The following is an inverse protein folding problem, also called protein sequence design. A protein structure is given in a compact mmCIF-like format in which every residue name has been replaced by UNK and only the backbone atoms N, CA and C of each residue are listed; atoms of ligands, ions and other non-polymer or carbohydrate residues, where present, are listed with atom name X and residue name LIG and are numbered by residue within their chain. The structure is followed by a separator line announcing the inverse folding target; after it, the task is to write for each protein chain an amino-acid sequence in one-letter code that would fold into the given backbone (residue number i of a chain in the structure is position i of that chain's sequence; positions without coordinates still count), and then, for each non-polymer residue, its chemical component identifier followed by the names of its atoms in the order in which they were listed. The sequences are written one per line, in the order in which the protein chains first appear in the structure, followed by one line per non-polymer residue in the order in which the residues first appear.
data_IF_738408886334
#
_entry.id   IF_738408886334
#
_cell.length_a   1.000
_cell.length_b   1.000
_cell.length_c   1.000
_cell.angle_alpha   90.00
_cell.angle_beta   90.00
_cell.angle_gamma   90.00
#
_symmetry.space_group_name_H-M   'P 1'
#
loop_
_entity.id
_entity.type
_entity.pdbx_description
1 polymer ?
#
# COMPACT_ATOMS: atom_id res chain seq x y z
N UNK A 1 29.68 -5.43 -9.59
CA UNK A 1 28.89 -5.10 -8.10
C UNK A 1 28.47 -3.82 -8.14
N UNK A 2 29.79 -2.97 -8.21
CA UNK A 2 29.43 -1.48 -8.64
C UNK A 2 28.56 -0.87 -9.49
N UNK A 3 28.94 -1.23 -10.55
CA UNK A 3 28.17 -0.83 -11.43
C UNK A 3 26.59 -1.30 -11.49
N UNK A 4 26.52 -2.02 -10.82
CA UNK A 4 24.78 -3.03 -10.94
C UNK A 4 24.16 -1.58 -10.32
N UNK A 5 24.40 -1.24 -9.25
CA UNK A 5 23.98 -0.46 -8.08
C UNK A 5 24.09 1.30 -8.88
N UNK A 6 24.88 1.81 -9.29
CA UNK A 6 25.15 2.79 -9.73
C UNK A 6 24.76 3.54 -11.11
N UNK A 7 24.78 2.23 -11.81
CA UNK A 7 24.66 2.56 -13.70
C UNK A 7 23.03 2.72 -13.92
N UNK A 8 21.96 2.56 -12.83
CA UNK A 8 20.80 2.61 -13.15
C UNK A 8 20.54 4.18 -12.33
N UNK A 9 21.17 4.40 -11.37
CA UNK A 9 20.78 5.43 -10.85
C UNK A 9 21.69 7.20 -12.11
N UNK A 10 22.77 6.89 -12.75
CA UNK A 10 22.93 7.74 -13.61
C UNK A 10 21.55 8.23 -14.98
N UNK A 11 20.82 7.39 -14.81
CA UNK A 11 19.26 7.54 -15.88
C UNK A 11 18.28 8.70 -15.04
N UNK A 12 17.95 9.44 -15.14
CA UNK A 12 17.70 10.59 -14.44
C UNK A 12 15.55 9.80 -14.51
N UNK A 13 15.04 8.93 -15.30
CA UNK A 13 13.74 8.30 -14.99
C UNK A 13 14.36 7.40 -13.92
N UNK A 14 15.06 6.85 -13.84
CA UNK A 14 15.67 5.71 -12.89
C UNK A 14 15.29 6.29 -11.51
N UNK A 15 16.55 6.98 -11.15
CA UNK A 15 16.55 7.65 -9.88
C UNK A 15 15.21 8.60 -9.24
N UNK A 16 14.24 8.91 -10.49
CA UNK A 16 12.82 9.26 -9.78
C UNK A 16 12.19 8.09 -9.32
N UNK A 17 12.05 6.67 -10.16
CA UNK A 17 11.46 5.29 -10.19
C UNK A 17 11.98 5.01 -8.56
N UNK A 18 13.13 5.00 -8.69
CA UNK A 18 13.85 4.53 -6.90
C UNK A 18 13.01 5.10 -5.99
N UNK A 19 13.67 7.00 -5.96
CA UNK A 19 13.11 7.34 -5.25
C UNK A 19 11.54 7.54 -4.40
N UNK A 20 10.44 7.25 -5.97
CA UNK A 20 9.51 6.52 -5.54
C UNK A 20 8.75 5.66 -4.76
N UNK A 21 9.45 4.24 -5.41
CA UNK A 21 9.43 3.35 -4.78
C UNK A 21 9.98 2.79 -3.20
N UNK A 22 10.90 3.95 -3.00
CA UNK A 22 11.33 4.18 -1.27
C UNK A 22 10.51 5.23 -0.70
N UNK A 23 9.74 5.71 -1.48
CA UNK A 23 8.84 6.60 -0.19
C UNK A 23 7.81 6.12 -0.07
N UNK A 24 7.20 5.03 -0.76
CA UNK A 24 6.19 4.52 -0.91
C UNK A 24 6.56 3.08 0.07
N UNK A 25 7.69 2.53 -0.10
CA UNK A 25 7.78 1.79 0.96
C UNK A 25 7.76 1.81 2.14
N UNK A 26 8.54 3.02 2.35
CA UNK A 26 8.66 3.75 3.79
C UNK A 26 7.13 3.96 4.30
N UNK A 27 6.09 4.67 3.35
CA UNK A 27 5.06 5.03 3.76
C UNK A 27 4.03 3.70 3.64
N UNK A 28 4.26 2.58 2.82
CA UNK A 28 3.28 0.88 3.19
C UNK A 28 4.51 0.14 4.34
N UNK A 29 4.94 0.46 4.57
CA UNK A 29 5.86 -0.60 6.04
C UNK A 29 4.90 0.54 6.89
N UNK A 30 4.92 1.60 7.24
CA UNK A 30 4.35 2.23 8.34
C UNK A 30 2.88 2.02 8.84
N UNK A 31 2.09 2.47 7.59
CA UNK A 31 0.91 2.22 7.39
C UNK A 31 0.43 0.59 6.89
N UNK A 32 1.05 -0.05 6.61
CA UNK A 32 0.97 -1.56 6.30
C UNK A 32 0.82 -2.22 8.28
N UNK A 33 1.80 -1.98 8.84
CA UNK A 33 1.52 -2.58 10.22
C UNK A 33 0.32 -1.86 11.26
N UNK A 34 0.18 -0.71 10.82
CA UNK A 34 -1.43 -0.74 11.55
C UNK A 34 -2.90 -0.98 10.60
N UNK A 35 -2.56 -1.50 9.30
CA UNK A 35 -3.45 -2.16 8.41
C UNK A 35 -3.34 -3.41 9.02
N UNK A 36 -2.34 -4.09 9.64
CA UNK A 36 -2.52 -5.47 9.82
C UNK A 36 -2.81 -6.01 11.54
N UNK A 37 -2.45 -4.92 12.21
CA UNK A 37 -2.66 -4.96 13.80
C UNK A 37 -4.75 -4.54 13.85
N UNK A 38 -5.06 -3.96 12.66
CA UNK A 38 -6.45 -3.76 12.73
C UNK A 38 -7.26 -4.68 11.68
N UNK A 39 -6.61 -5.68 10.92
CA UNK A 39 -7.20 -6.57 9.95
C UNK A 39 -8.03 -6.03 9.35
N UNK A 40 -7.06 -4.52 8.81
CA UNK A 40 -7.76 -3.80 7.44
C UNK A 40 -7.42 -4.61 6.58
N UNK A 41 -7.12 -5.52 6.06
CA UNK A 41 -6.13 -5.91 5.10
C UNK A 41 -7.12 -5.61 3.51
N UNK A 42 -8.46 -6.50 3.94
CA UNK A 42 -9.44 -6.04 2.86
C UNK A 42 -9.85 -4.47 2.33
N UNK A 43 -9.54 -3.75 3.59
CA UNK A 43 -9.91 -2.31 3.04
C UNK A 43 -9.21 -1.84 2.11
N UNK A 44 -7.61 -2.09 1.78
CA UNK A 44 -6.63 -1.84 0.92
C UNK A 44 -7.37 -2.02 -0.49
N UNK A 45 -8.17 -3.37 -0.68
CA UNK A 45 -8.32 -3.72 -2.13
C UNK A 45 -9.73 -3.10 -2.33
N UNK A 46 -10.55 -2.86 -1.78
CA UNK A 46 -12.02 -2.24 -1.46
C UNK A 46 -11.52 -0.62 -1.51
N UNK A 47 -10.47 0.21 -1.43
CA UNK A 47 -9.89 1.22 -2.23
C UNK A 47 -9.73 1.31 -2.81
N UNK A 48 -8.89 0.45 -3.66
CA UNK A 48 -8.23 0.63 -4.96
C UNK A 48 -9.03 0.26 -5.95
N UNK A 49 -9.94 -0.37 -6.05
CA UNK A 49 -11.04 -0.79 -6.57
C UNK A 49 -12.34 0.25 -6.81
N UNK A 50 -12.65 0.97 -5.41
CA UNK A 50 -13.40 2.28 -5.20
C UNK A 50 -13.15 3.34 -6.11
N UNK A 51 -11.64 3.60 -6.11
CA UNK A 51 -10.60 4.96 -6.67
C UNK A 51 -11.13 4.39 -8.20
N UNK A 52 -11.26 3.70 -8.73
CA UNK A 52 -11.50 3.44 -10.17
C UNK A 52 -12.16 4.63 -11.09
N UNK A 53 -13.49 4.48 -10.45
CA UNK A 53 -14.77 5.43 -11.11
C UNK A 53 -14.64 6.66 -10.88
N UNK A 54 -13.54 7.33 -9.94
CA UNK A 54 -13.27 8.97 -9.94
C UNK A 54 -11.97 8.65 -11.02
N UNK A 55 -11.01 7.82 -11.00
CA UNK A 55 -10.07 7.96 -12.07
C UNK A 55 -10.59 8.17 -13.39
N UNK A 56 -11.88 7.22 -13.66
CA UNK A 56 -12.65 7.44 -14.93
C UNK A 56 -13.15 8.68 -15.24
N UNK A 57 -13.98 9.04 -14.22
CA UNK A 57 -14.68 10.43 -14.07
C UNK A 57 -13.07 11.34 -14.46
N UNK A 58 -12.69 11.66 -14.07
CA UNK A 58 -12.08 12.70 -14.14
C UNK A 58 -10.96 12.49 -15.19
N UNK A 59 -10.50 11.34 -15.80
CA UNK A 59 -10.06 11.57 -17.51
C UNK A 59 -11.22 11.88 -18.25
N UNK A 60 -12.51 11.43 -18.64
CA UNK A 60 -13.34 12.05 -19.32
C UNK A 60 -13.92 13.47 -19.28
N UNK A 61 -13.18 13.96 -18.05
CA UNK A 61 -13.86 15.39 -18.09
C UNK A 61 -12.39 16.49 -18.31
N UNK A 62 -11.09 15.29 -18.58
CA UNK A 62 -9.86 16.27 -18.80
C UNK A 62 -9.58 17.10 -17.04
N UNK A 63 -10.07 16.67 -16.41
CA UNK A 63 -9.63 16.59 -14.75
C UNK A 63 -7.85 15.98 -14.01
N UNK A 64 -7.66 16.59 -12.98
CA UNK A 64 -6.34 15.88 -12.50
C UNK A 64 -7.26 14.06 -12.15
N UNK A 65 -6.22 13.47 -12.49
CA UNK A 65 -6.33 11.84 -12.28
C UNK A 65 -6.11 11.21 -10.54
N UNK A 66 -5.13 12.45 -10.14
CA UNK A 66 -5.48 12.63 -8.65
C UNK A 66 -6.53 13.13 -8.20
N UNK A 67 -7.45 14.21 -8.28
CA UNK A 67 -8.35 14.80 -7.54
C UNK A 67 -9.82 13.58 -7.80
N UNK A 68 -10.01 13.00 -9.06
CA UNK A 68 -10.59 12.04 -8.99
C UNK A 68 -10.71 10.81 -7.90
N UNK A 69 -9.78 10.17 -8.05
CA UNK A 69 -8.94 9.25 -6.99
C UNK A 69 -9.18 9.76 -5.52
N UNK A 70 -8.69 10.45 -5.29
CA UNK A 70 -8.90 11.20 -4.05
C UNK A 70 -10.27 11.71 -3.93
N UNK A 71 -11.60 12.24 -4.56
CA UNK A 71 -12.21 12.28 -4.22
C UNK A 71 -13.51 10.88 -4.18
N UNK A 72 -13.01 9.98 -4.73
CA UNK A 72 -14.42 8.71 -4.62
C UNK A 72 -13.52 7.70 -3.40
N UNK A 73 -11.98 7.93 -3.54
CA UNK A 73 -10.89 7.11 -2.51
C UNK A 73 -11.58 8.03 -0.85
N UNK A 74 -11.99 8.85 -0.97
CA UNK A 74 -12.19 9.52 0.52
C UNK A 74 -13.46 9.35 0.54
N UNK A 75 -14.36 9.44 -0.21
CA UNK A 75 -16.11 9.39 -0.42
C UNK A 75 -16.11 7.51 -0.02
N UNK A 76 -15.65 6.62 -0.13
CA UNK A 76 -15.96 5.03 -0.48
C UNK A 76 -15.47 4.53 1.48
N UNK A 77 -14.53 5.51 2.05
CA UNK A 77 -14.20 5.17 3.12
C UNK A 77 -15.12 5.93 4.12
N UNK A 78 -15.61 7.64 4.21
CA UNK A 78 -16.65 7.95 4.87
C UNK A 78 -17.88 7.04 4.39
N UNK A 79 -18.40 6.73 3.43
CA UNK A 79 -19.54 5.33 3.49
C UNK A 79 -19.57 4.25 4.16
N UNK A 80 -17.92 3.67 3.77
CA UNK A 80 -17.99 2.67 4.79
C UNK A 80 -18.06 2.81 6.31
N UNK A 81 -17.29 3.91 6.70
CA UNK A 81 -17.31 4.27 8.17
C UNK A 81 -19.23 4.64 8.77
N UNK A 82 -19.96 5.10 7.35
CA UNK A 82 -21.25 5.05 8.21
C UNK A 82 -21.94 4.32 7.84
N UNK A 83 -21.55 3.07 6.79
CA UNK A 83 -22.40 1.98 6.89
C UNK A 83 -21.84 0.76 8.18
N UNK A 84 -20.67 0.77 8.93
CA UNK A 84 -20.06 0.26 9.64
C UNK A 84 -20.59 0.17 11.09
N UNK A 85 -21.39 1.62 11.14
CA UNK A 85 -21.79 2.46 12.27
C UNK A 85 -23.23 1.47 12.67
N UNK A 86 -23.97 1.30 11.11
CA UNK A 86 -25.26 0.59 11.69
C UNK A 86 -24.76 -0.92 12.00
N UNK A 87 -25.29 -0.97 13.42
CA UNK A 87 -24.77 -2.53 13.76
C UNK A 87 -25.18 -3.84 13.45
N UNK A 88 -26.18 -3.62 12.25
CA UNK A 88 -26.62 -4.73 11.69
C UNK A 88 -26.11 -5.26 10.17
N UNK A 89 -24.92 -4.00 9.79
CA UNK A 89 -24.26 -4.65 8.73
C UNK A 89 -22.74 -4.71 9.02
N UNK A 90 -22.35 -5.67 8.92
CA UNK A 90 -21.03 -6.26 9.13
C UNK A 90 -19.69 -5.64 8.48
N UNK A 91 -19.05 -5.39 8.76
CA UNK A 91 -17.66 -4.16 8.19
C UNK A 91 -17.17 -5.08 6.77
N UNK A 92 -17.35 -6.10 6.86
CA UNK A 92 -16.60 -6.85 5.28
C UNK A 92 -18.13 -6.70 4.42
N UNK A 93 -19.49 -7.17 5.11
CA UNK A 93 -20.13 -7.12 4.05
C UNK A 93 -21.12 -5.85 3.32
N UNK A 94 -20.09 -4.71 4.71
CA UNK A 94 -20.38 -2.75 3.99
C UNK A 94 -19.78 -3.20 2.88
N UNK A 95 -17.60 -3.70 2.80
CA UNK A 95 -16.70 -3.37 1.89
C UNK A 95 -17.08 -4.19 0.73
N UNK A 96 -18.01 -5.18 0.57
CA UNK A 96 -18.39 -6.21 -0.47
C UNK A 96 -19.33 -5.62 -1.50
N UNK A 97 -19.85 -4.79 -0.70
CA UNK A 97 -21.23 -3.73 -1.55
C UNK A 97 -20.34 -2.82 -1.78
N UNK A 98 -19.82 -2.07 -0.95
CA UNK A 98 -18.77 -0.62 -1.76
C UNK A 98 -18.07 -0.87 -2.89
N UNK A 99 -17.37 -2.11 -2.84
CA UNK A 99 -16.61 -2.73 -3.72
C UNK A 99 -17.45 -2.87 -5.03
N UNK A 100 -18.32 -3.12 -4.89
CA UNK A 100 -19.16 -3.83 -5.78
C UNK A 100 -19.60 -2.97 -6.70
N UNK A 101 -20.39 -1.85 -5.83
CA UNK A 101 -20.94 -0.62 -6.41
C UNK A 101 -19.82 0.05 -7.42
N UNK A 102 -18.88 0.67 -6.83
CA UNK A 102 -18.01 1.41 -7.26
C UNK A 102 -17.38 1.21 -8.50
N UNK A 103 -16.83 -0.76 -8.12
CA UNK A 103 -16.33 -1.63 -9.60
C UNK A 103 -17.61 -1.14 -10.89
N UNK A 104 -18.52 -0.87 -10.43
CA UNK A 104 -20.08 -1.51 -11.34
C UNK A 104 -20.19 0.15 -12.23
N UNK A 105 -20.05 1.30 -11.52
CA UNK A 105 -20.13 2.54 -11.59
C UNK A 105 -18.58 2.73 -12.71
N UNK A 106 -17.56 2.30 -12.07
CA UNK A 106 -16.64 2.77 -12.75
C UNK A 106 -16.85 2.26 -14.16
N UNK A 107 -16.98 0.59 -14.62
CA UNK A 107 -17.22 0.19 -15.90
C UNK A 107 -17.68 0.71 -16.43
N UNK A 108 -19.30 1.17 -15.93
CA UNK A 108 -20.25 1.64 -16.67
C UNK A 108 -19.57 3.02 -17.70
N UNK A 109 -18.88 3.83 -16.83
CA UNK A 109 -18.38 4.97 -17.39
C UNK A 109 -17.31 4.44 -18.20
N UNK A 110 -16.41 3.63 -17.96
CA UNK A 110 -15.63 3.60 -18.94
C UNK A 110 -16.19 2.90 -20.40
N UNK A 111 -17.16 2.01 -19.78
CA UNK A 111 -17.77 1.37 -21.55
C UNK A 111 -18.15 2.15 -22.41
N UNK A 112 -18.79 3.35 -22.05
CA UNK A 112 -19.17 4.71 -23.07
C UNK A 112 -18.24 5.34 -23.48
N UNK A 113 -16.97 5.12 -23.01
CA UNK A 113 -16.06 5.97 -24.19
C UNK A 113 -14.74 4.90 -24.80
N UNK A 114 -14.96 5.26 -26.16
CA UNK A 114 -13.79 4.28 -27.06
C UNK A 114 -12.28 4.50 -26.64
N UNK A 115 -11.38 4.19 -26.46
CA UNK A 115 -9.80 4.43 -26.03
C UNK A 115 -9.25 4.07 -24.62
N UNK A 116 -10.11 3.86 -23.98
CA UNK A 116 -9.40 3.84 -22.19
C UNK A 116 -9.13 2.18 -22.09
N UNK A 117 -9.44 0.98 -23.11
CA UNK A 117 -9.11 -0.12 -22.71
C UNK A 117 -7.12 0.07 -22.08
N UNK A 118 -6.57 0.95 -23.25
CA UNK A 118 -5.08 1.35 -22.93
C UNK A 118 -4.54 1.43 -21.82
N UNK A 119 -5.18 2.68 -20.98
CA UNK A 119 -5.26 3.27 -19.92
C UNK A 119 -5.25 2.09 -18.76
N UNK A 120 -6.49 1.30 -19.19
CA UNK A 120 -6.50 -0.09 -18.01
C UNK A 120 -5.42 -0.57 -17.37
N UNK A 121 -4.60 -1.50 -18.56
CA UNK A 121 -3.52 -2.02 -18.60
C UNK A 121 -2.39 -0.83 -17.28
N UNK A 122 -2.29 0.14 -18.12
CA UNK A 122 -0.96 1.21 -17.46
C UNK A 122 -2.00 1.49 -16.07
N UNK A 123 -3.19 1.20 -15.20
CA UNK A 123 -3.44 1.44 -13.75
C UNK A 123 -3.10 -0.03 -13.42
N UNK A 124 -3.23 -1.38 -13.79
CA UNK A 124 -3.05 -2.58 -12.73
C UNK A 124 -1.93 -2.65 -13.00
N UNK A 125 -0.71 -2.38 -13.86
CA UNK A 125 1.03 -2.65 -13.76
C UNK A 125 1.51 -1.74 -13.42
N UNK A 126 1.08 0.03 -13.46
CA UNK A 126 1.81 0.74 -13.24
C UNK A 126 2.69 1.49 -14.16
N UNK A 127 3.32 2.82 -14.19
CA UNK A 127 4.24 2.97 -14.98
C UNK A 127 5.31 4.10 -13.80
N UNK A 128 5.99 2.55 -13.18
CA UNK A 128 6.97 3.37 -12.38
C UNK A 128 8.04 4.15 -12.94
N UNK A 129 8.17 3.35 -14.16
CA UNK A 129 9.92 4.15 -14.62
C UNK A 129 9.05 5.65 -15.65
N UNK A 130 8.26 5.70 -15.75
CA UNK A 130 7.35 7.18 -16.13
C UNK A 130 7.27 8.36 -15.59
N UNK A 131 7.56 7.85 -13.58
CA UNK A 131 7.63 8.96 -12.79
C UNK A 131 8.09 9.95 -12.97
N UNK A 132 7.04 11.13 -12.99
CA UNK A 132 8.02 12.84 -13.25
C UNK A 132 7.94 13.71 -12.29
N UNK A 133 8.65 14.68 -11.89
CA UNK A 133 9.42 15.00 -10.79
C UNK A 133 7.82 15.31 -9.87
N UNK A 134 6.23 16.01 -10.77
CA UNK A 134 5.59 16.86 -9.60
C UNK A 134 4.85 15.50 -9.19
N UNK A 135 4.62 14.35 -9.60
CA UNK A 135 4.16 13.37 -9.61
C UNK A 135 4.55 12.43 -7.73
N UNK A 136 6.50 12.85 -7.97
CA UNK A 136 6.84 12.69 -7.00
C UNK A 136 6.90 13.70 -5.50
N UNK A 137 6.99 14.69 -5.84
CA UNK A 137 6.39 15.88 -5.21
C UNK A 137 5.18 15.74 -4.58
N UNK A 138 4.20 15.57 -5.34
CA UNK A 138 2.71 14.86 -4.82
C UNK A 138 2.80 13.63 -4.07
N UNK A 139 3.51 12.69 -4.06
CA UNK A 139 3.72 11.21 -3.40
C UNK A 139 4.29 11.81 -1.89
N UNK A 140 5.44 12.48 -2.54
CA UNK A 140 6.21 12.84 -0.66
C UNK A 140 5.39 13.67 -0.21
N UNK A 141 4.53 14.28 -0.65
CA UNK A 141 3.46 15.03 0.67
C UNK A 141 2.32 14.70 1.13
N UNK A 142 1.81 13.39 0.16
CA UNK A 142 0.87 12.44 1.23
C UNK A 142 1.49 11.60 1.88
N UNK A 143 3.06 11.01 2.20
CA UNK A 143 3.50 10.37 2.27
C UNK A 143 4.00 10.93 3.74
N UNK A 144 4.41 12.30 3.44
CA UNK A 144 4.65 13.25 5.18
C UNK A 144 3.72 13.36 5.67
N UNK A 145 2.60 13.89 5.12
CA UNK A 145 1.26 13.73 5.66
C UNK A 145 0.76 12.40 6.21
N UNK A 146 0.39 11.43 5.80
CA UNK A 146 0.20 10.26 6.60
C UNK A 146 1.35 9.58 7.50
N UNK A 147 2.60 9.83 7.74
CA UNK A 147 3.57 9.43 8.43
C UNK A 147 2.94 10.21 9.62
N UNK A 148 2.91 11.40 9.36
CA UNK A 148 3.04 12.40 10.56
C UNK A 148 1.51 12.10 11.36
N UNK A 149 0.71 12.34 10.50
CA UNK A 149 -0.60 11.64 11.27
C UNK A 149 -0.45 10.29 12.15
N UNK A 150 0.15 9.53 11.19
CA UNK A 150 0.34 8.38 12.22
C UNK A 150 0.94 8.70 13.53
N UNK A 151 1.87 8.86 13.45
CA UNK A 151 2.76 9.36 14.58
C UNK A 151 2.68 10.06 15.69
N UNK A 152 1.50 11.34 15.44
CA UNK A 152 0.92 12.06 16.23
C UNK A 152 0.10 11.30 17.02
N UNK A 153 -0.59 10.12 16.81
CA UNK A 153 -2.00 9.52 17.17
C UNK A 153 -1.82 8.12 17.31
N UNK A 154 -0.07 7.58 16.91
CA UNK A 154 0.30 6.22 17.34
C UNK A 154 0.21 5.66 18.26
N UNK A 155 -0.02 6.21 19.39
CA UNK A 155 -0.20 5.68 21.11
C UNK A 155 -1.74 5.13 21.24
N UNK A 156 -2.34 6.22 20.90
CA UNK A 156 -4.02 6.17 20.28
C UNK A 156 -4.79 4.87 19.59
N UNK A 157 -4.07 4.82 18.47
CA UNK A 157 -4.15 4.04 17.48
C UNK A 157 -4.04 2.67 17.89
N UNK A 158 -2.39 2.24 18.59
CA UNK A 158 -2.40 0.96 19.22
C UNK A 158 -3.38 0.47 20.11
N UNK A 159 -3.23 1.28 21.62
CA UNK A 159 -4.21 1.13 22.53
C UNK A 159 -5.76 0.83 21.47
N UNK A 160 -6.11 1.39 20.82
CA UNK A 160 -7.72 1.22 19.85
C UNK A 160 -7.41 -0.20 19.64
N UNK A 161 -6.14 -0.55 19.16
CA UNK A 161 -6.07 -1.83 18.41
C UNK A 161 -5.77 -3.50 19.15
N UNK A 162 -5.05 -3.07 21.04
CA UNK A 162 -5.06 -4.33 21.92
C UNK A 162 -6.36 -4.02 22.48
N UNK A 163 -6.61 -2.94 23.17
CA UNK A 163 -7.73 -2.94 23.97
C UNK A 163 -8.50 -2.26 23.64
N UNK A 164 -9.38 -1.78 23.24
CA UNK A 164 -10.81 -1.06 22.74
C UNK A 164 -12.12 -0.57 23.75
N UNK A 165 -12.07 -1.42 24.58
CA UNK A 165 -12.50 -1.01 25.48
C UNK A 165 -12.28 -0.10 26.65
N UNK A 166 -10.20 -0.56 26.93
CA UNK A 166 -10.12 0.33 27.64
C UNK A 166 -10.13 1.28 26.83
N UNK A 167 -9.57 2.05 25.71
CA UNK A 167 -9.22 3.41 25.32
C UNK A 167 -10.95 3.69 24.93
N UNK A 168 -12.19 3.04 25.21
CA UNK A 168 -12.82 3.88 25.28
C UNK A 168 -13.14 4.32 26.62
N UNK A 169 -12.96 3.35 27.37
CA UNK A 169 -13.16 3.86 29.10
C UNK A 169 -12.60 5.33 29.02
N UNK A 170 -11.07 5.67 28.84
CA UNK A 170 -10.70 6.52 29.14
C UNK A 170 -10.83 7.99 28.44
N UNK A 171 -12.24 7.54 27.44
CA UNK A 171 -12.83 9.12 26.82
C UNK A 171 -12.06 8.99 25.23
N UNK A 172 -11.17 8.33 24.76
CA UNK A 172 -10.83 8.34 23.06
C UNK A 172 -11.50 8.38 22.05
N UNK A 173 -11.94 9.22 21.23
CA UNK A 173 -12.82 9.20 20.02
C UNK A 173 -12.44 8.23 19.20
N UNK A 174 -13.12 6.62 19.38
CA UNK A 174 -12.52 5.58 18.68
C UNK A 174 -12.70 5.56 17.29
N UNK A 175 -14.31 6.88 17.01
CA UNK A 175 -14.46 6.70 15.48
C UNK A 175 -13.68 7.18 14.76
N UNK A 176 -13.20 8.60 15.09
CA UNK A 176 -12.32 9.30 14.96
C UNK A 176 -11.29 8.88 14.28
N UNK A 177 -10.68 7.97 15.28
CA UNK A 177 -9.29 7.04 14.90
C UNK A 177 -9.37 6.33 13.72
N UNK A 178 -10.08 5.63 13.90
CA UNK A 178 -11.14 4.30 12.61
C UNK A 178 -10.85 5.24 11.77
N UNK A 179 -11.54 6.22 11.68
CA UNK A 179 -11.58 7.35 9.85
C UNK A 179 -10.63 7.56 10.32
N UNK A 180 -9.62 8.43 10.35
CA UNK A 180 -7.91 8.75 10.55
C UNK A 180 -7.48 8.01 9.50
N UNK A 181 -7.28 6.57 10.63
CA UNK A 181 -6.55 5.58 9.81
C UNK A 181 -6.99 5.01 8.77
N UNK A 182 -8.54 4.76 8.48
CA UNK A 182 -8.86 4.57 6.57
C UNK A 182 -8.69 5.32 6.17
N UNK A 183 -8.86 6.90 6.06
CA UNK A 183 -8.49 7.85 5.26
C UNK A 183 -7.15 7.72 5.22
N UNK A 184 -6.01 7.80 5.77
CA UNK A 184 -4.78 7.52 6.03
C UNK A 184 -4.17 5.87 4.89
N UNK A 185 -4.95 5.07 5.44
CA UNK A 185 -4.75 4.01 4.62
C UNK A 185 -5.01 3.96 2.84
N UNK A 186 -6.24 5.00 2.83
CA UNK A 186 -6.51 5.24 1.56
C UNK A 186 -5.69 6.14 0.61
N UNK A 187 -5.14 6.77 1.21
CA UNK A 187 -3.96 8.31 0.80
C UNK A 187 -3.14 7.51 0.08
N UNK A 188 -2.55 6.07 1.21
CA UNK A 188 -1.41 5.62 0.76
C UNK A 188 -1.80 4.48 -0.38
N UNK A 189 -2.78 3.82 -0.56
CA UNK A 189 -3.12 3.34 -1.57
C UNK A 189 -3.00 3.68 -2.97
N UNK A 190 -3.87 5.35 -2.99
CA UNK A 190 -4.23 6.13 -4.19
C UNK A 190 -2.98 6.86 -4.69
N UNK A 191 -1.53 6.99 -3.62
CA UNK A 191 -0.16 7.30 -4.16
C UNK A 191 0.08 6.15 -4.61
N UNK A 192 -0.02 5.12 -4.25
CA UNK A 192 0.87 3.56 -4.33
C UNK A 192 0.32 3.43 -5.84
N UNK A 193 -1.13 3.55 -6.06
CA UNK A 193 -2.00 2.96 -7.81
C UNK A 193 -1.15 4.17 -8.84
N UNK A 194 -1.06 4.96 -8.38
CA UNK A 194 -1.23 6.30 -9.47
C UNK A 194 0.42 5.80 -9.59
N UNK A 195 1.57 5.68 -8.86
CA UNK A 195 3.04 5.59 -9.15
C UNK A 195 3.20 4.00 -10.00
N UNK A 196 2.42 3.02 -9.40
CA UNK A 196 3.21 1.98 -9.53
C UNK A 196 1.99 0.37 -10.04
N UNK A 197 0.64 0.98 -9.96
CA UNK A 197 -0.11 0.33 -10.02
C UNK A 197 -0.96 -0.84 -9.38
N UNK A 198 -1.61 -1.55 -9.00
CA UNK A 198 -2.55 -1.62 -8.27
C UNK A 198 -1.85 -3.20 -7.54
N UNK A 199 -1.50 -3.77 -8.20
CA UNK A 199 -0.67 -5.12 -7.71
C UNK A 199 0.59 -4.72 -6.78
N UNK A 200 1.25 -3.57 -6.98
CA UNK A 200 2.81 -3.56 -6.58
C UNK A 200 1.93 -2.57 -5.17
N UNK A 201 1.23 -1.68 -5.27
CA UNK A 201 0.79 -0.44 -4.44
C UNK A 201 0.04 -1.83 -3.12
N UNK A 202 -0.51 -2.39 -3.07
CA UNK A 202 -1.00 -3.74 -2.04
C UNK A 202 0.27 -4.29 -1.57
N UNK A 203 1.23 -4.99 -2.29
CA UNK A 203 2.37 -5.70 -2.19
C UNK A 203 2.99 -4.85 -0.93
N UNK A 204 3.22 -3.38 -1.05
CA UNK A 204 4.30 -2.14 -0.65
C UNK A 204 3.36 -2.12 1.03
N UNK A 205 2.32 -2.38 0.82
CA UNK A 205 1.61 -2.30 1.89
C UNK A 205 1.62 -3.53 2.79
N UNK A 206 1.48 -4.60 2.43
CA UNK A 206 0.97 -5.53 3.10
C UNK A 206 2.23 -6.46 3.35
N UNK A 207 2.90 -6.47 2.55
CA UNK A 207 3.86 -7.91 2.32
C UNK A 207 4.91 -7.09 3.59
N UNK A 208 5.70 -6.00 3.58
CA UNK A 208 6.76 -5.46 4.83
C UNK A 208 6.37 -5.44 5.91
N UNK A 209 4.68 -5.50 6.10
CA UNK A 209 4.31 -5.38 7.27
C UNK A 209 4.19 -6.56 8.04
N UNK A 210 3.03 -7.55 6.98
CA UNK A 210 3.21 -9.16 7.36
C UNK A 210 5.21 -9.89 8.12
N UNK A 211 5.83 -9.45 7.03
CA UNK A 211 6.86 -9.52 7.53
C UNK A 211 8.17 -9.45 8.49
N UNK A 212 7.25 -7.90 8.78
CA UNK A 212 8.15 -7.21 10.06
C UNK A 212 7.70 -8.16 11.38
N UNK A 213 6.12 -8.50 11.61
CA UNK A 213 5.48 -8.91 12.60
C UNK A 213 5.46 -10.83 12.51
N UNK A 214 6.32 -11.07 11.51
CA UNK A 214 7.03 -12.46 12.15
C UNK A 214 8.21 -12.22 13.03
N UNK A 215 9.23 -11.34 12.70
CA UNK A 215 10.61 -11.10 13.45
C UNK A 215 10.34 -9.48 14.85
N UNK A 216 9.49 -9.25 15.05
CA UNK A 216 9.08 -8.43 16.41
C UNK A 216 7.60 -8.55 16.82
N UNK A 217 7.70 -8.15 18.06
CA UNK A 217 6.80 -8.25 18.76
C UNK A 217 6.30 -6.87 19.25
N UNK A 218 6.71 -5.89 19.14
CA UNK A 218 7.14 -4.46 19.26
C UNK A 218 6.69 -3.69 18.15
N UNK A 219 5.53 -2.79 18.43
CA UNK A 219 5.07 -2.19 17.09
C UNK A 219 5.79 -1.45 16.57
N UNK A 220 6.20 -0.05 17.44
CA UNK A 220 7.43 0.69 16.77
C UNK A 220 8.64 0.36 15.90
N UNK A 221 9.07 -1.18 16.76
CA UNK A 221 9.97 -2.24 15.73
C UNK A 221 9.52 -2.60 14.23
N UNK A 222 8.77 -3.12 14.55
CA UNK A 222 7.41 -3.70 13.32
C UNK A 222 7.41 -2.42 12.25
N UNK A 223 7.09 -1.15 12.38
CA UNK A 223 7.28 -0.15 11.63
C UNK A 223 8.48 0.25 10.79
N UNK A 224 9.65 0.26 11.42
CA UNK A 224 10.48 0.65 11.42
C UNK A 224 11.31 -0.58 9.83
N UNK A 225 11.08 -2.20 10.83
CA UNK A 225 11.35 -3.15 10.20
C UNK A 225 10.80 -3.29 8.34
N UNK A 226 9.18 -3.44 8.80
CA UNK A 226 8.57 -3.17 7.82
C UNK A 226 8.64 -1.88 6.25
N UNK A 227 9.59 -0.35 7.37
CA UNK A 227 9.27 0.39 6.47
C UNK A 227 10.73 0.44 5.54
N UNK A 228 11.81 -0.37 6.19
CA UNK A 228 12.96 -0.73 6.18
C UNK A 228 13.05 -1.92 4.73
N UNK A 229 12.26 -2.83 4.66
CA UNK A 229 11.74 -4.19 3.99
C UNK A 229 11.18 -3.51 2.85
N UNK A 230 10.07 -2.63 2.69
CA UNK A 230 9.49 -2.02 1.97
C UNK A 230 10.62 -1.19 0.92
N UNK A 231 10.88 -0.52 1.18
CA UNK A 231 11.79 0.63 0.93
C UNK A 231 13.48 -0.33 0.02
N UNK A 232 13.71 -1.51 0.82
CA UNK A 232 14.98 -2.01 0.26
C UNK A 232 14.28 -2.75 -0.94
N UNK A 233 13.72 -3.72 -0.33
CA UNK A 233 13.37 -4.51 -1.33
C UNK A 233 12.35 -4.18 -2.58
N UNK A 234 11.80 -2.36 -2.52
CA UNK A 234 11.34 -2.12 -3.67
C UNK A 234 12.65 -1.60 -4.71
N UNK A 235 13.77 -0.97 -3.77
CA UNK A 235 14.68 -0.69 -4.60
C UNK A 235 15.47 -1.63 -5.30
N UNK A 236 15.96 -2.65 -4.75
CA UNK A 236 16.60 -4.47 -5.23
C UNK A 236 15.17 -4.76 -6.22
N UNK A 237 14.59 -4.77 -5.83
CA UNK A 237 13.28 -5.77 -7.32
C UNK A 237 13.37 -4.34 -8.56
N UNK A 238 13.45 -3.48 -8.50
CA UNK A 238 13.88 -2.39 -9.69
C UNK A 238 15.37 -2.31 -10.52
N UNK A 239 15.77 -2.68 -9.53
CA UNK A 239 17.96 -3.28 -9.99
C UNK A 239 17.92 -4.44 -10.78
N UNK A 240 17.05 -5.35 -10.26
CA UNK A 240 17.00 -7.08 -10.93
C UNK A 240 15.78 -6.43 -12.27
N UNK A 241 15.32 -5.93 -12.09
CA UNK A 241 14.76 -6.12 -13.15
C UNK A 241 14.96 -5.15 -14.47
N UNK A 242 16.13 -3.86 -14.55
CA UNK A 242 16.41 -3.07 -15.29
C UNK A 242 17.73 -3.85 -14.99
N UNK A 243 18.88 -4.47 -14.55
CA UNK A 243 19.76 -5.34 -14.89
C UNK A 243 19.30 -6.52 -15.66
N UNK A 244 18.09 -7.04 -15.72
CA UNK A 244 17.42 -8.30 -16.24
C UNK A 244 17.71 -8.00 -18.34
N UNK A 245 16.99 -5.98 -18.31
CA UNK A 245 16.27 -5.87 -19.43
C UNK A 245 17.95 -4.81 -20.45
N UNK A 246 18.51 -4.75 -19.52
CA UNK A 246 19.85 -3.94 -19.86
C UNK A 246 20.96 -5.05 -20.11
N UNK A 247 20.92 -6.15 -19.23
CA UNK A 247 22.59 -6.96 -19.60
C UNK A 247 22.02 -8.36 -20.02
N UNK A 248 20.70 -8.79 -19.97
CA UNK A 248 20.37 -9.91 -20.28
C UNK A 248 18.93 -10.02 -22.13
N UNK A 249 18.73 -9.22 -21.96
CA UNK A 249 17.57 -9.07 -22.83
C UNK A 249 16.42 -9.00 -22.76
N UNK A 250 16.09 -9.61 -21.06
CA UNK A 250 15.05 -9.92 -20.86
C UNK A 250 14.22 -9.19 -20.32
N UNK A 251 12.71 -8.83 -21.25
CA UNK A 251 11.91 -7.85 -20.50
C UNK A 251 11.30 -7.89 -19.32
N UNK A 252 11.52 -8.01 -17.87
CA UNK A 252 10.71 -7.78 -16.97
C UNK A 252 9.66 -6.48 -16.74
N UNK A 253 8.36 -7.03 -16.56
CA UNK A 253 7.83 -6.02 -15.73
C UNK A 253 8.19 -5.24 -14.49
N UNK A 254 8.55 -4.20 -14.33
CA UNK A 254 9.54 -3.72 -12.30
C UNK A 254 8.08 -3.43 -11.50
N UNK A 255 7.20 -3.32 -11.67
CA UNK A 255 6.39 -4.13 -10.20
C UNK A 255 6.30 -5.15 -10.28
N UNK A 256 6.05 -6.14 -11.14
CA UNK A 256 6.09 -7.58 -10.94
C UNK A 256 7.32 -7.72 -10.31
N UNK A 257 8.49 -7.27 -10.34
CA UNK A 257 9.56 -8.01 -10.14
C UNK A 257 9.72 -7.82 -8.68
N UNK A 258 9.51 -6.08 -8.17
CA UNK A 258 9.37 -6.06 -6.98
C UNK A 258 8.55 -6.50 -5.84
N UNK A 259 7.12 -7.15 -6.51
CA UNK A 259 6.49 -8.08 -5.57
C UNK A 259 7.07 -9.37 -5.56
N UNK A 260 7.44 -9.76 -6.20
CA UNK A 260 8.31 -11.26 -6.40
C UNK A 260 10.02 -11.43 -5.12
N UNK A 261 10.09 -10.41 -5.40
CA UNK A 261 11.55 -9.46 -4.64
C UNK A 261 10.63 -9.74 -2.68
N UNK A 262 9.75 -9.25 -2.56
CA UNK A 262 9.26 -9.00 -1.17
C UNK A 262 8.59 -10.25 -1.03
N UNK A 263 7.86 -10.66 -1.64
CA UNK A 263 7.50 -12.24 -1.36
C UNK A 263 8.73 -13.13 -1.08
N UNK A 264 9.56 -12.46 -1.61
CA UNK A 264 10.76 -14.00 -1.40
C UNK A 264 11.58 -13.40 -0.13
N UNK A 265 11.72 -12.14 0.42
CA UNK A 265 11.77 -12.00 1.55
C UNK A 265 10.76 -12.38 2.56
N UNK A 266 9.41 -12.36 2.52
CA UNK A 266 8.25 -12.77 3.55
C UNK A 266 8.65 -14.16 3.68
N UNK A 267 8.72 -15.42 2.37
CA UNK A 267 9.50 -16.71 2.44
C UNK A 267 10.04 -17.01 3.07
N UNK A 268 11.48 -16.41 3.15
CA UNK A 268 12.59 -16.24 3.56
C UNK A 268 12.56 -15.94 5.48
N UNK A 269 11.79 -15.04 5.90
CA UNK A 269 11.57 -14.75 7.35
C UNK A 269 10.60 -15.92 7.62
N UNK A 270 9.73 -16.30 7.26
CA UNK A 270 8.77 -17.49 7.65
C UNK A 270 9.04 -18.78 8.02
N UNK A 271 9.95 -19.03 6.60
CA UNK A 271 10.97 -20.31 6.94
C UNK A 271 11.66 -19.91 8.44
N UNK A 272 12.48 -19.06 8.06
CA UNK A 272 13.39 -18.74 9.35
C UNK A 272 12.96 -18.71 10.73
N UNK A 273 12.27 -18.06 10.76
CA UNK A 273 10.97 -18.13 11.88
C UNK A 273 10.12 -19.39 12.52
N UNK A 274 10.25 -20.22 11.47
CA UNK A 274 9.08 -21.61 11.93
C UNK A 274 10.95 -22.72 11.98
N UNK A 275 11.77 -22.67 11.42
CA UNK A 275 12.94 -23.10 12.33
C UNK A 275 13.28 -22.78 13.31
N UNK A 276 13.52 -21.84 13.78
CA UNK A 276 13.51 -21.51 14.96
C UNK A 276 13.19 -21.91 16.25
N UNK A 277 11.70 -21.79 15.76
CA UNK A 277 10.12 -22.24 17.13
C UNK A 277 10.72 -23.60 17.14
N UNK A 278 10.97 -24.16 15.93
CA UNK A 278 10.93 -25.93 16.10
C UNK A 278 12.80 -25.97 17.13
N UNK A 279 13.07 -25.54 16.90
CA UNK A 279 14.82 -25.78 17.46
C UNK A 279 14.70 -25.63 19.25
N UNK A 280 13.68 -24.56 19.14
CA UNK A 280 13.62 -23.61 20.61
C UNK A 280 12.75 -24.99 21.11
N UNK A 281 11.46 -25.45 20.94
CA UNK A 281 10.65 -26.07 21.49
C UNK A 281 11.55 -27.61 21.83
N UNK A 282 12.35 -28.19 20.84
CA UNK A 282 13.23 -29.11 21.17
C UNK A 282 14.27 -29.50 22.14
N UNK A 283 14.73 -27.94 22.34
CA UNK A 283 15.67 -27.67 23.48
C UNK A 283 15.16 -27.50 24.61
N UNK A 284 13.56 -26.82 24.69
CA UNK A 284 12.61 -26.89 25.93
C UNK A 284 12.41 -28.22 26.33
N UNK A 285 12.25 -29.51 25.66
CA UNK A 285 11.54 -31.06 26.37
C UNK A 285 13.22 -31.64 26.08
N UNK A 286 14.49 -31.13 26.11
CA UNK A 286 15.37 -32.14 26.35
C UNK A 286 16.13 -31.64 27.66
#
# INVERSE_FOLDING_TARGET
MHDLIIEPLRAPFMRRAVLEVVLLGLLGGVVGVHVMLRRLSFLTEVVQHTVFPGIAIAFAFGQSLLLGALVTGIASVLLLGALARRRRIDADAAMAVLFAVFLAVGVVVVSRRRGFQADLTALLFGRILAVDARQLVETAIIAVACIVAIAIVHKELVLRAFDPAGAEAMGYPLTRLDLLLDVVVALAVIAGIRAMGTVLAVALIITPAATAQLLSRRVGVQMAVAALIGALGGWVGLVIAWDASVNHDVRLAPGATVVVVLTAVFAAAAIATSVARRVSLRRAIA
#
